data_IF_412279632300
#
_entry.id   IF_412279632300
#
_cell.length_a   1.000
_cell.length_b   1.000
_cell.length_c   1.000
_cell.angle_alpha   90.00
_cell.angle_beta   90.00
_cell.angle_gamma   90.00
#
_symmetry.space_group_name_H-M   'P 1'
#
loop_
_entity.id
_entity.type
_entity.pdbx_description
1 polymer ?
#
# COMPACT_ATOMS: atom_id res chain seq x y z
N UNK A 1 20.61 26.34 -22.04
CA UNK A 1 20.08 25.25 -20.94
C UNK A 1 20.16 23.93 -22.24
N UNK A 2 21.21 22.94 -21.43
CA UNK A 2 21.13 21.20 -22.22
C UNK A 2 20.74 20.63 -20.83
N UNK A 3 19.73 19.67 -21.44
CA UNK A 3 19.45 18.77 -19.92
C UNK A 3 20.09 17.43 -20.27
N UNK A 4 20.60 16.97 -21.81
CA UNK A 4 21.67 15.70 -21.91
C UNK A 4 22.42 16.31 -23.07
N UNK A 5 23.76 15.53 -22.73
CA UNK A 5 24.41 15.90 -23.82
C UNK A 5 24.41 15.68 -25.46
N UNK A 6 23.52 14.50 -24.82
CA UNK A 6 23.53 13.15 -26.38
C UNK A 6 22.89 14.13 -27.65
N UNK A 7 21.67 14.81 -27.31
CA UNK A 7 20.80 15.12 -28.33
C UNK A 7 20.59 16.70 -28.71
N UNK A 8 21.14 16.96 -30.05
CA UNK A 8 21.69 18.39 -30.06
C UNK A 8 20.69 18.37 -31.38
N UNK A 9 20.14 19.88 -31.96
CA UNK A 9 19.51 19.99 -33.30
C UNK A 9 20.78 20.00 -34.28
N UNK A 10 20.36 19.19 -35.15
CA UNK A 10 21.42 18.92 -36.52
C UNK A 10 21.45 20.04 -37.49
N UNK A 11 22.32 21.04 -38.21
CA UNK A 11 22.44 22.20 -38.72
C UNK A 11 22.70 21.60 -39.62
N UNK A 12 21.35 21.07 -40.86
CA UNK A 12 21.62 20.17 -41.54
C UNK A 12 20.31 20.97 -43.02
N UNK A 13 20.66 20.59 -44.40
CA UNK A 13 19.48 21.86 -45.09
C UNK A 13 18.81 20.76 -46.13
N UNK A 14 19.31 19.56 -46.41
CA UNK A 14 18.68 18.02 -46.80
C UNK A 14 17.80 17.27 -46.15
N UNK A 15 16.78 16.55 -46.34
CA UNK A 15 15.70 16.10 -45.35
C UNK A 15 16.30 14.70 -45.05
N UNK A 16 17.16 14.34 -45.95
CA UNK A 16 17.73 12.51 -46.17
C UNK A 16 18.99 12.79 -45.23
N UNK A 17 19.41 14.33 -44.63
CA UNK A 17 20.53 14.29 -43.42
C UNK A 17 20.07 14.08 -42.53
N UNK A 18 18.61 14.47 -42.28
CA UNK A 18 17.61 14.45 -40.87
C UNK A 18 17.94 13.28 -40.55
N UNK A 19 17.33 12.27 -41.61
CA UNK A 19 16.47 10.78 -41.56
C UNK A 19 18.27 10.19 -40.53
N UNK A 20 18.73 10.31 -41.47
CA UNK A 20 20.22 9.66 -41.17
C UNK A 20 21.03 10.51 -39.84
N UNK A 21 20.39 11.08 -39.09
CA UNK A 21 20.81 11.68 -38.08
C UNK A 21 19.81 11.33 -37.00
N UNK A 22 18.61 11.71 -37.47
CA UNK A 22 17.84 10.79 -36.06
C UNK A 22 17.85 9.26 -35.66
N UNK A 23 18.69 8.50 -36.86
CA UNK A 23 18.66 7.08 -37.20
C UNK A 23 19.84 6.37 -36.19
N UNK A 24 20.86 7.49 -36.07
CA UNK A 24 21.97 7.59 -34.99
C UNK A 24 21.24 7.39 -33.38
N UNK A 25 20.21 8.07 -33.34
CA UNK A 25 19.76 8.04 -31.81
C UNK A 25 19.58 6.68 -31.26
N UNK A 26 19.82 6.54 -29.57
CA UNK A 26 19.53 5.33 -29.11
C UNK A 26 18.21 4.94 -29.03
N UNK A 27 17.86 3.83 -29.33
CA UNK A 27 16.52 2.92 -28.89
C UNK A 27 15.90 3.80 -27.42
N UNK A 28 16.79 3.78 -26.16
CA UNK A 28 16.51 3.84 -25.32
C UNK A 28 16.98 5.03 -25.09
N UNK A 29 15.86 6.19 -24.49
CA UNK A 29 16.24 7.36 -24.29
C UNK A 29 16.82 7.50 -22.29
N UNK A 30 17.73 8.15 -21.74
CA UNK A 30 17.60 7.99 -20.64
C UNK A 30 16.79 9.15 -19.53
N UNK A 31 16.43 9.35 -18.90
CA UNK A 31 15.52 10.07 -18.53
C UNK A 31 15.87 11.37 -17.75
N UNK A 32 17.71 11.30 -17.94
CA UNK A 32 17.59 12.76 -17.89
C UNK A 32 17.22 14.00 -19.14
N UNK A 33 17.13 13.16 -20.24
CA UNK A 33 16.07 13.83 -21.45
C UNK A 33 15.10 14.84 -21.06
N UNK A 34 14.18 14.01 -20.00
CA UNK A 34 13.12 14.53 -19.35
C UNK A 34 13.53 15.49 -18.57
N UNK A 35 14.63 16.01 -17.94
CA UNK A 35 15.11 16.75 -16.88
C UNK A 35 15.07 15.71 -15.74
N UNK A 36 14.55 14.47 -15.86
CA UNK A 36 14.69 13.67 -14.53
C UNK A 36 15.47 12.91 -14.00
N UNK A 37 15.71 12.91 -12.60
CA UNK A 37 17.40 12.00 -12.04
C UNK A 37 17.24 10.45 -12.70
N UNK A 38 18.61 9.95 -12.71
CA UNK A 38 18.73 8.31 -12.86
C UNK A 38 17.82 7.47 -12.56
N UNK A 39 17.52 7.61 -11.33
CA UNK A 39 16.62 7.20 -10.24
C UNK A 39 15.35 6.76 -10.55
N UNK A 40 15.00 7.55 -12.02
CA UNK A 40 13.64 7.34 -12.67
C UNK A 40 13.43 6.32 -13.24
N UNK A 41 14.10 6.13 -13.67
CA UNK A 41 14.21 3.94 -14.23
C UNK A 41 14.59 3.28 -13.17
N UNK A 42 15.03 3.35 -12.40
CA UNK A 42 14.71 2.58 -10.99
C UNK A 42 13.45 2.59 -10.42
N UNK A 43 12.46 3.54 -10.37
CA UNK A 43 11.22 4.21 -9.64
C UNK A 43 10.31 2.93 -10.78
N UNK A 44 10.63 3.39 -12.16
CA UNK A 44 9.48 2.94 -13.47
C UNK A 44 9.92 1.34 -13.16
N UNK A 45 10.87 0.91 -13.09
CA UNK A 45 10.97 -0.48 -13.20
C UNK A 45 10.89 -1.08 -12.29
N UNK A 46 10.59 -0.95 -10.90
CA UNK A 46 10.17 -0.80 -9.69
C UNK A 46 8.70 -1.26 -9.74
N UNK A 47 8.16 -0.02 -10.15
CA UNK A 47 6.63 -0.05 -10.56
C UNK A 47 6.29 -0.68 -11.20
N UNK A 48 6.62 -1.06 -12.48
CA UNK A 48 6.32 -2.28 -13.58
C UNK A 48 6.41 -3.70 -12.98
N UNK A 49 7.72 -4.18 -12.48
CA UNK A 49 7.52 -5.26 -12.14
C UNK A 49 6.50 -5.45 -10.73
N UNK A 50 6.20 -4.18 -9.77
CA UNK A 50 5.38 -5.05 -8.86
C UNK A 50 3.90 -4.67 -9.69
N UNK A 51 3.65 -4.06 -10.88
CA UNK A 51 2.36 -3.86 -10.99
C UNK A 51 1.96 -5.39 -11.81
N UNK A 52 3.11 -5.76 -12.52
CA UNK A 52 3.41 -6.83 -13.28
C UNK A 52 3.12 -8.56 -11.80
N UNK A 53 3.11 -8.50 -10.81
CA UNK A 53 3.21 -9.25 -9.65
C UNK A 53 1.55 -9.45 -9.24
N UNK A 54 1.40 -7.86 -8.82
CA UNK A 54 -0.03 -7.71 -8.86
C UNK A 54 -1.06 -8.34 -9.61
N UNK A 55 -0.80 -8.48 -10.75
CA UNK A 55 -1.35 -8.93 -11.96
C UNK A 55 -1.20 -10.35 -11.65
N UNK A 56 -0.40 -10.59 -11.75
CA UNK A 56 -0.22 -12.44 -11.07
C UNK A 56 -1.05 -13.04 -10.24
N UNK A 57 -0.72 -12.31 -9.01
CA UNK A 57 -1.89 -12.49 -8.13
C UNK A 57 -3.30 -12.44 -8.53
N UNK A 58 -3.97 -11.57 -8.93
CA UNK A 58 -4.71 -11.32 -9.35
C UNK A 58 -5.64 -12.50 -10.23
N UNK A 59 -4.45 -13.13 -11.10
CA UNK A 59 -5.29 -13.98 -11.84
C UNK A 59 -5.17 -15.58 -11.20
N UNK A 60 -4.13 -15.45 -9.79
CA UNK A 60 -4.10 -16.79 -9.11
C UNK A 60 -5.67 -17.32 -8.67
N UNK A 61 -5.95 -18.68 -9.00
CA UNK A 61 -6.64 -19.10 -8.42
C UNK A 61 -6.87 -19.09 -7.51
N UNK A 62 -8.00 -18.47 -6.16
CA UNK A 62 -8.23 -18.34 -4.85
C UNK A 62 -8.90 -19.49 -4.13
N UNK A 63 -9.41 -20.79 -5.16
CA UNK A 63 -9.80 -21.70 -4.27
C UNK A 63 -8.83 -22.80 -4.57
N UNK A 64 -7.79 -22.88 -5.52
CA UNK A 64 -7.19 -23.95 -5.80
C UNK A 64 -6.92 -25.25 -4.43
N UNK A 65 -6.47 -24.40 -3.51
CA UNK A 65 -5.84 -24.98 -2.13
C UNK A 65 -6.98 -25.63 -1.57
N UNK A 66 -8.03 -25.57 -1.54
CA UNK A 66 -8.86 -25.78 -0.57
C UNK A 66 -9.45 -27.63 -0.50
N UNK A 67 -9.00 -28.01 -1.76
CA UNK A 67 -9.22 -29.88 -2.17
C UNK A 67 -8.08 -30.04 -1.63
N UNK A 68 -6.89 -30.01 -1.21
CA UNK A 68 -5.71 -30.88 -0.83
C UNK A 68 -5.75 -31.02 0.30
N UNK A 69 -6.03 -32.31 0.67
CA UNK A 69 -6.06 -33.03 2.63
C UNK A 69 -4.50 -32.77 2.91
N UNK A 70 -4.53 -31.96 4.08
CA UNK A 70 -2.98 -31.49 4.89
C UNK A 70 -2.73 -30.29 4.43
N UNK A 71 -3.09 -29.13 3.67
CA UNK A 71 -2.88 -27.81 3.56
C UNK A 71 -3.79 -27.47 4.38
N UNK A 72 -3.16 -26.42 5.53
CA UNK A 72 -3.97 -25.60 6.27
C UNK A 72 -5.06 -24.62 5.22
N UNK A 73 -6.87 -25.02 5.92
CA UNK A 73 -7.54 -24.27 5.09
C UNK A 73 -7.16 -22.81 5.15
N UNK A 74 -7.51 -22.13 4.30
CA UNK A 74 -7.04 -20.52 3.81
C UNK A 74 -7.90 -20.17 4.69
N UNK A 75 -9.10 -19.86 5.78
CA UNK A 75 -9.84 -19.67 6.70
C UNK A 75 -8.84 -19.86 8.09
N UNK A 76 -7.83 -20.82 8.31
CA UNK A 76 -7.16 -21.15 9.15
C UNK A 76 -5.89 -20.25 9.03
N UNK A 77 -5.37 -19.76 8.00
CA UNK A 77 -4.22 -18.73 8.09
C UNK A 77 -4.69 -17.36 8.36
N UNK A 78 -5.62 -17.42 7.91
CA UNK A 78 -5.84 -15.68 8.12
C UNK A 78 -6.55 -16.00 10.04
N UNK A 79 -7.00 -16.80 10.47
CA UNK A 79 -7.45 -16.29 11.84
C UNK A 79 -6.09 -16.70 12.32
N UNK A 80 -5.04 -17.70 12.42
CA UNK A 80 -3.85 -17.38 12.86
C UNK A 80 -3.37 -16.32 12.43
N UNK A 81 -3.02 -15.71 11.69
CA UNK A 81 -2.13 -13.94 11.19
C UNK A 81 -3.44 -13.20 12.10
N UNK A 82 -4.78 -12.82 12.18
CA UNK A 82 -5.65 -12.25 13.12
C UNK A 82 -5.48 -11.97 14.17
N UNK A 83 -5.15 -13.34 15.10
CA UNK A 83 -4.53 -13.90 16.37
C UNK A 83 -3.12 -12.85 16.64
N UNK A 84 -2.32 -13.32 15.42
CA UNK A 84 -0.89 -12.25 16.11
C UNK A 84 -0.79 -11.18 15.92
N UNK A 85 -1.67 -10.02 15.24
CA UNK A 85 -2.27 -9.27 14.54
C UNK A 85 -2.77 -8.98 16.06
N UNK A 86 -3.79 -9.34 16.25
CA UNK A 86 -4.94 -8.50 17.87
C UNK A 86 -3.51 -8.70 19.12
N UNK A 87 -2.71 -9.08 19.15
CA UNK A 87 -1.72 -9.81 20.17
C UNK A 87 -0.64 -8.29 20.10
N UNK A 88 -0.28 -8.37 19.01
CA UNK A 88 0.75 -7.05 18.84
C UNK A 88 -0.19 -5.24 18.93
N UNK A 89 -1.06 -5.30 18.37
CA UNK A 89 -1.99 -4.63 18.39
C UNK A 89 -1.92 -3.74 20.00
N UNK A 90 -1.23 -2.15 20.31
CA UNK A 90 -1.80 -1.13 21.34
C UNK A 90 -3.08 -1.51 21.72
N UNK A 91 -3.27 -0.96 23.11
CA UNK A 91 -4.14 -1.44 24.00
C UNK A 91 -5.06 0.43 23.81
N UNK A 92 -5.84 0.26 23.30
CA UNK A 92 -6.99 1.46 23.14
C UNK A 92 -6.71 2.38 24.01
N UNK A 93 -6.93 4.12 23.89
CA UNK A 93 -6.91 4.89 24.12
C UNK A 93 -7.63 5.24 25.37
N UNK A 94 -7.19 5.63 26.75
CA UNK A 94 -8.03 5.84 27.39
C UNK A 94 -8.42 7.64 27.82
N UNK A 95 -9.32 7.64 26.85
CA UNK A 95 -9.84 9.13 26.98
C UNK A 95 -9.73 10.52 28.01
N UNK A 96 -10.01 9.65 29.30
CA UNK A 96 -10.03 10.54 30.10
C UNK A 96 -8.37 10.69 30.35
N UNK A 97 -7.82 9.89 30.59
CA UNK A 97 -5.73 10.03 31.01
C UNK A 97 -5.58 10.91 30.32
N UNK A 98 -5.72 10.50 28.41
CA UNK A 98 -5.06 11.40 27.58
C UNK A 98 -5.54 12.69 27.64
N UNK A 99 -7.08 12.95 28.09
CA UNK A 99 -7.14 14.64 28.18
C UNK A 99 -6.84 15.17 29.23
N UNK A 100 -6.72 14.58 30.57
CA UNK A 100 -6.10 14.84 31.95
C UNK A 100 -4.29 15.66 31.62
N UNK A 101 -4.06 14.75 30.82
CA UNK A 101 -2.25 14.82 29.89
C UNK A 101 -2.47 15.91 29.06
N UNK A 102 -3.27 16.16 28.18
CA UNK A 102 -3.43 17.08 27.30
C UNK A 102 -3.76 18.47 28.25
N UNK A 103 -4.49 18.37 29.22
CA UNK A 103 -5.15 20.00 29.55
C UNK A 103 -3.43 20.47 30.25
N UNK A 104 -2.67 19.41 31.45
CA UNK A 104 -1.26 19.75 32.11
C UNK A 104 -0.63 20.69 31.20
N UNK A 105 -0.33 19.67 29.64
CA UNK A 105 0.35 20.48 28.68
C UNK A 105 0.07 21.86 28.07
N UNK A 106 -1.11 22.52 28.48
CA UNK A 106 -1.44 23.66 27.71
C UNK A 106 -2.29 23.54 26.68
N UNK A 107 -4.03 23.60 26.62
CA UNK A 107 -4.69 23.21 25.67
C UNK A 107 -5.03 24.10 24.41
N UNK A 108 -4.32 25.51 24.56
CA UNK A 108 -4.41 26.55 23.62
C UNK A 108 -3.14 26.70 22.56
N UNK A 109 -1.98 25.69 22.88
CA UNK A 109 -1.33 25.08 21.91
C UNK A 109 -1.46 24.96 20.75
N UNK A 110 -1.23 25.11 19.53
CA UNK A 110 -1.50 24.64 18.25
C UNK A 110 -0.80 23.33 17.87
N UNK A 111 0.28 22.90 18.74
CA UNK A 111 1.03 21.43 18.29
C UNK A 111 0.14 20.76 18.97
N UNK A 112 -0.58 21.21 20.69
CA UNK A 112 -1.29 20.44 21.38
C UNK A 112 -2.87 19.55 20.44
N UNK A 113 -2.86 20.82 20.18
CA UNK A 113 -4.20 20.52 19.45
C UNK A 113 -4.41 20.09 17.80
N UNK A 114 -3.31 19.70 17.42
CA UNK A 114 -2.79 18.83 16.33
C UNK A 114 -2.58 17.53 17.21
N UNK A 115 -1.49 17.38 18.32
CA UNK A 115 -1.32 16.19 18.85
C UNK A 115 -2.88 15.63 19.25
N UNK A 116 -4.12 16.51 19.97
CA UNK A 116 -5.51 15.52 20.19
C UNK A 116 -5.90 14.92 19.15
N UNK A 117 -5.98 15.88 17.27
CA UNK A 117 -6.69 14.95 16.60
C UNK A 117 -5.87 13.89 15.78
N UNK A 118 -4.69 13.77 16.29
CA UNK A 118 -3.71 12.76 15.76
C UNK A 118 -4.19 11.51 16.87
N UNK A 119 -4.21 11.58 17.54
CA UNK A 119 -4.34 10.39 18.59
C UNK A 119 -5.94 10.59 18.31
N UNK A 120 -7.14 11.44 18.35
CA UNK A 120 -8.24 10.51 17.74
C UNK A 120 -8.14 10.03 17.03
N UNK A 121 -7.86 9.87 15.73
CA UNK A 121 -7.42 9.28 14.31
C UNK A 121 -6.94 8.16 14.88
N UNK A 122 -5.84 8.30 15.49
CA UNK A 122 -4.72 6.77 15.63
C UNK A 122 -5.95 5.86 16.68
N UNK A 123 -7.01 6.45 17.70
CA UNK A 123 -7.61 5.65 18.21
C UNK A 123 -8.97 5.30 17.24
N UNK A 124 -9.17 5.52 17.09
CA UNK A 124 -10.19 5.29 15.49
C UNK A 124 -9.97 4.38 15.04
N UNK A 125 -8.33 4.56 14.37
CA UNK A 125 -7.85 3.16 13.41
C UNK A 125 -7.98 2.04 14.06
N UNK A 126 -7.13 2.25 15.53
CA UNK A 126 -6.81 1.13 16.26
C UNK A 126 -8.27 0.05 16.39
N UNK A 127 -9.44 1.20 16.63
CA UNK A 127 -10.29 0.39 17.08
C UNK A 127 -11.17 -0.39 15.89
N UNK A 128 -11.03 0.16 14.85
CA UNK A 128 -11.41 -0.15 13.31
C UNK A 128 -10.63 -1.86 12.81
N UNK A 129 -9.73 -1.88 13.29
CA UNK A 129 -8.71 -2.60 12.89
C UNK A 129 -8.99 -3.89 14.22
N UNK A 130 -9.33 -3.52 15.38
CA UNK A 130 -9.41 -4.37 16.58
C UNK A 130 -10.83 -4.91 15.83
N UNK A 131 -11.83 -4.58 15.85
CA UNK A 131 -13.08 -4.64 15.89
C UNK A 131 -13.63 -5.66 14.57
N UNK A 132 -12.58 -5.26 13.10
CA UNK A 132 -12.65 -5.99 12.08
C UNK A 132 -12.46 -7.62 12.35
N UNK A 133 -10.86 -7.26 12.73
CA UNK A 133 -10.18 -8.78 13.28
C UNK A 133 -10.66 -9.56 14.20
N UNK A 134 -11.56 -9.39 15.10
CA UNK A 134 -12.75 -9.87 16.27
C UNK A 134 -13.74 -10.40 15.06
N UNK A 135 -14.57 -9.61 14.73
CA UNK A 135 -15.32 -9.77 13.53
C UNK A 135 -14.73 -11.28 12.72
N UNK A 136 -14.05 -10.85 11.95
CA UNK A 136 -13.29 -11.77 10.96
C UNK A 136 -13.08 -13.61 11.57
N UNK A 137 -12.47 -13.02 13.08
CA UNK A 137 -12.39 -14.68 13.94
C UNK A 137 -13.57 -15.21 13.83
N UNK A 138 -14.93 -14.33 14.46
CA UNK A 138 -16.13 -14.88 14.46
C UNK A 138 -16.77 -15.80 13.27
N UNK A 139 -16.82 -14.95 12.00
CA UNK A 139 -17.00 -14.77 11.03
C UNK A 139 -16.68 -16.32 10.33
N UNK A 140 -15.21 -16.52 10.54
CA UNK A 140 -14.81 -17.59 10.03
C UNK A 140 -15.35 -18.65 11.21
N UNK A 141 -15.42 -18.83 12.36
CA UNK A 141 -15.75 -20.04 13.30
C UNK A 141 -17.38 -20.02 13.10
N UNK A 142 -17.97 -19.37 12.07
CA UNK A 142 -19.34 -19.43 11.25
C UNK A 142 -20.79 -18.92 12.41
N UNK A 143 -19.79 -17.72 13.61
CA UNK A 143 -20.68 -17.11 14.67
C UNK A 143 -21.50 -16.39 13.67
N UNK A 144 -20.85 -15.56 13.23
CA UNK A 144 -21.55 -14.03 12.63
C UNK A 144 -21.61 -14.74 10.85
N UNK A 145 -22.22 -13.69 9.80
CA UNK A 145 -22.31 -13.80 8.69
C UNK A 145 -21.06 -13.44 8.33
N UNK A 146 -20.49 -14.04 7.46
CA UNK A 146 -19.34 -13.17 6.30
C UNK A 146 -19.84 -12.24 5.19
N UNK A 147 -19.95 -11.27 5.66
CA UNK A 147 -20.51 -10.29 4.46
C UNK A 147 -19.20 -9.67 3.72
N UNK A 148 -20.14 -8.44 2.42
CA UNK A 148 -18.66 -8.82 1.44
C UNK A 148 -17.87 -8.01 2.13
N UNK A 149 -17.25 -6.71 2.97
CA UNK A 149 -16.83 -6.15 3.87
C UNK A 149 -15.31 -7.16 4.53
N UNK A 150 -16.06 -8.28 5.34
CA UNK A 150 -14.95 -8.71 6.09
C UNK A 150 -14.63 -10.07 4.81
N UNK A 151 -15.40 -10.68 4.23
CA UNK A 151 -14.61 -11.18 2.54
C UNK A 151 -13.53 -10.30 2.19
N UNK A 152 -13.39 -9.07 2.08
CA UNK A 152 -12.20 -8.30 1.05
C UNK A 152 -11.17 -8.27 2.38
N UNK A 153 -11.85 -7.99 3.73
CA UNK A 153 -10.75 -8.23 4.72
C UNK A 153 -10.10 -9.20 4.83
N UNK A 154 -10.44 -10.74 4.63
CA UNK A 154 -9.98 -12.01 4.27
C UNK A 154 -9.33 -12.65 3.02
N UNK A 155 -9.27 -11.62 2.16
CA UNK A 155 -8.87 -11.84 0.67
C UNK A 155 -7.41 -10.68 0.86
N UNK A 156 -7.73 -9.78 1.56
CA UNK A 156 -6.51 -8.95 1.66
C UNK A 156 -5.49 -9.03 3.00
N UNK A 157 -5.96 -9.96 4.15
CA UNK A 157 -4.89 -10.60 5.16
C UNK A 157 -4.11 -11.85 4.43
N UNK A 158 -4.93 -12.27 3.83
CA UNK A 158 -4.13 -13.70 3.03
C UNK A 158 -3.52 -13.19 1.70
N UNK A 159 -3.76 -11.96 0.87
CA UNK A 159 -2.81 -11.74 0.01
C UNK A 159 -1.92 -10.91 0.62
N UNK A 160 -1.44 -10.76 1.92
CA UNK A 160 -0.22 -9.96 2.89
C UNK A 160 -0.78 -7.87 2.67
N UNK A 161 -2.24 -7.91 2.25
CA UNK A 161 -2.17 -6.52 1.90
C UNK A 161 -2.94 -5.96 2.89
N UNK A 162 -3.21 -4.52 3.26
CA UNK A 162 -3.52 -3.81 3.94
C UNK A 162 -5.20 -3.76 3.58
N UNK A 163 -6.25 -4.01 4.44
CA UNK A 163 -7.47 -4.03 4.00
C UNK A 163 -7.89 -2.70 3.91
N UNK A 164 -8.91 -2.43 3.08
CA UNK A 164 -9.38 -0.41 2.48
C UNK A 164 -9.98 0.00 3.84
N UNK A 165 -10.69 -0.85 4.63
CA UNK A 165 -11.04 0.02 5.49
C UNK A 165 -10.39 0.85 6.64
N UNK A 166 -8.77 0.01 6.68
CA UNK A 166 -7.99 0.33 7.67
C UNK A 166 -7.04 2.15 7.35
N UNK A 167 -7.46 2.45 6.29
CA UNK A 167 -6.28 3.34 5.45
C UNK A 167 -7.29 4.90 5.88
N UNK A 168 -7.89 4.67 7.08
CA UNK A 168 -8.99 6.10 7.13
C UNK A 168 -8.19 6.82 8.35
#
# INVERSE_FOLDING_TARGET
FKFYDGYSIPKVKRLDEYIDYVDKFPLIDPPQIFGLHSNADITYSTNRTKSMLEKIIHIQPKEASSNISGIETRDKIVYNLANDMLIKLPKNFIQHEVREKLINMGILNPMIIFLCQEIYRIDRVIRTVRNSLNDLQLAINGIIILNDSLRQILDSIYDGRVPIDWVN
#
